data_IF_775698353079
#
_entry.id   IF_775698353079
#
_cell.length_a   1.000
_cell.length_b   1.000
_cell.length_c   1.000
_cell.angle_alpha   90.00
_cell.angle_beta   90.00
_cell.angle_gamma   90.00
#
_symmetry.space_group_name_H-M   'P 1'
#
loop_
_entity.id
_entity.type
_entity.pdbx_description
1 polymer ?
#
# COMPACT_ATOMS: atom_id res chain seq x y z
N UNK A 1 18.69 -4.24 -7.78
CA UNK A 1 18.01 -3.17 -6.99
C UNK A 1 17.98 -3.35 -5.30
N UNK A 2 18.79 -2.79 -4.81
CA UNK A 2 19.43 -2.38 -3.22
C UNK A 2 17.84 -3.12 -3.05
N UNK A 3 18.19 -3.37 -1.31
CA UNK A 3 16.47 -4.07 -0.60
C UNK A 3 16.15 -2.41 -0.23
N UNK A 4 17.20 -1.49 -0.01
CA UNK A 4 16.65 -0.48 0.69
C UNK A 4 16.18 0.35 -0.01
N UNK A 5 16.16 0.34 -1.07
CA UNK A 5 14.82 0.97 -2.87
C UNK A 5 14.32 0.46 -2.65
N UNK A 6 13.99 -0.88 -2.50
CA UNK A 6 12.92 -1.85 -2.63
C UNK A 6 11.84 -1.10 -1.51
N UNK A 7 12.19 -1.50 -0.39
CA UNK A 7 11.50 -1.05 0.67
C UNK A 7 10.73 0.19 0.82
N UNK A 8 11.89 1.69 0.09
CA UNK A 8 11.57 2.78 -0.06
C UNK A 8 10.32 3.01 -1.07
N UNK A 9 10.20 2.26 -2.24
CA UNK A 9 9.08 1.84 -3.20
C UNK A 9 8.13 1.59 -2.86
N UNK A 10 7.80 0.24 -1.96
CA UNK A 10 7.21 0.26 -1.30
C UNK A 10 6.39 0.81 0.05
N UNK A 11 7.19 1.57 0.50
CA UNK A 11 6.51 2.60 1.62
C UNK A 11 5.63 4.21 1.11
N UNK A 12 6.68 4.16 -0.20
CA UNK A 12 5.88 5.45 -0.96
C UNK A 12 4.53 4.87 -1.48
N UNK A 13 4.20 3.69 -2.04
CA UNK A 13 3.07 2.76 -2.54
C UNK A 13 2.22 3.23 -1.08
N UNK A 14 2.73 2.79 -0.45
CA UNK A 14 1.70 2.78 0.86
C UNK A 14 1.05 3.55 1.20
N UNK A 15 2.01 4.61 1.28
CA UNK A 15 2.03 6.46 1.81
C UNK A 15 0.77 7.14 0.80
N UNK A 16 1.15 6.68 -0.54
CA UNK A 16 -0.12 6.67 -1.27
C UNK A 16 -1.28 6.81 -1.48
N UNK A 17 -1.50 5.60 -0.91
CA UNK A 17 -2.25 4.61 -0.81
C UNK A 17 -3.43 5.04 0.13
N UNK A 18 -2.92 5.36 1.05
CA UNK A 18 -3.06 5.79 2.67
C UNK A 18 -4.12 7.30 2.72
N UNK A 19 -2.78 7.56 1.69
CA UNK A 19 -3.23 9.30 1.63
C UNK A 19 -4.73 9.59 0.83
N UNK A 20 -4.65 8.22 -0.27
CA UNK A 20 -6.05 8.59 -1.01
C UNK A 20 -7.19 8.31 -0.06
N UNK A 21 -7.00 6.91 0.66
CA UNK A 21 -7.93 6.08 1.72
C UNK A 21 -8.17 7.39 2.58
N UNK A 22 -7.58 7.98 3.27
CA UNK A 22 -7.90 8.94 4.44
C UNK A 22 -8.62 10.34 3.24
N UNK A 23 -8.38 10.74 2.48
CA UNK A 23 -8.67 11.95 1.76
C UNK A 23 -10.34 11.55 1.94
N UNK A 24 -10.88 10.51 1.11
CA UNK A 24 -12.18 9.41 0.39
C UNK A 24 -12.93 9.36 2.09
N UNK A 25 -12.51 9.49 3.51
CA UNK A 25 -12.82 8.94 4.73
C UNK A 25 -12.96 7.26 4.60
N UNK A 26 -11.91 6.62 4.23
CA UNK A 26 -12.57 5.19 3.93
C UNK A 26 -11.98 4.90 4.93
N UNK A 27 -12.28 3.64 6.09
CA UNK A 27 -11.78 3.16 6.99
C UNK A 27 -10.62 2.12 6.69
N UNK A 28 -9.97 1.59 7.50
CA UNK A 28 -9.19 0.62 7.31
C UNK A 28 -9.94 -1.15 6.74
N UNK A 29 -11.30 -0.88 7.77
CA UNK A 29 -12.37 -1.77 7.93
C UNK A 29 -12.98 -2.05 6.57
N UNK A 30 -13.59 -0.36 6.05
CA UNK A 30 -13.81 -0.66 4.70
C UNK A 30 -12.59 -1.01 3.50
N UNK A 31 -11.25 -0.46 3.34
CA UNK A 31 -10.17 -1.02 2.46
C UNK A 31 -10.37 -3.21 2.84
N UNK A 32 -10.27 -3.68 4.07
CA UNK A 32 -9.95 -4.60 4.40
C UNK A 32 -11.60 -5.80 3.80
N UNK A 33 -12.36 -5.01 3.84
CA UNK A 33 -13.72 -5.62 2.84
C UNK A 33 -13.97 -6.05 1.34
N UNK A 34 -13.02 -5.08 0.85
CA UNK A 34 -13.02 -4.28 -0.20
C UNK A 34 -11.88 -5.87 -0.85
N UNK A 35 -10.64 -5.68 -0.18
CA UNK A 35 -9.96 -6.51 -0.83
C UNK A 35 -10.03 -8.03 -0.22
N UNK A 36 -10.51 -8.42 0.93
CA UNK A 36 -10.96 -9.97 1.24
C UNK A 36 -12.46 -9.97 1.68
N UNK A 37 -13.19 -9.79 0.90
CA UNK A 37 -14.68 -9.92 1.14
C UNK A 37 -14.33 -11.66 2.16
N UNK A 38 -13.82 -12.45 1.68
CA UNK A 38 -14.41 -13.78 2.29
C UNK A 38 -13.54 -14.12 3.18
N UNK A 39 -13.21 -13.09 3.71
CA UNK A 39 -11.91 -13.13 5.12
C UNK A 39 -12.93 -12.80 6.28
N UNK A 40 -12.74 -13.42 7.53
CA UNK A 40 -13.09 -12.23 9.18
C UNK A 40 -12.55 -11.59 9.10
N UNK A 41 -13.32 -9.84 9.33
CA UNK A 41 -12.79 -9.13 9.21
C UNK A 41 -11.51 -8.70 9.86
N UNK A 42 -11.25 -9.86 11.40
CA UNK A 42 -10.00 -9.39 12.12
C UNK A 42 -8.99 -9.80 11.27
N UNK A 43 -9.33 -10.36 10.44
CA UNK A 43 -8.48 -11.16 9.69
C UNK A 43 -7.98 -10.34 8.36
N UNK A 44 -8.59 -9.91 7.75
CA UNK A 44 -8.23 -8.72 6.68
C UNK A 44 -8.40 -7.56 7.33
N UNK A 45 -8.59 -7.62 8.28
CA UNK A 45 -7.69 -5.96 8.61
C UNK A 45 -6.48 -6.09 9.29
N UNK A 46 -5.97 -7.34 10.00
CA UNK A 46 -4.66 -7.71 9.88
C UNK A 46 -3.88 -7.56 8.83
N UNK A 47 -4.43 -8.44 7.61
CA UNK A 47 -3.34 -8.59 6.34
C UNK A 47 -3.20 -6.51 6.09
N UNK A 48 -4.31 -5.72 5.93
CA UNK A 48 -3.71 -5.09 5.85
C UNK A 48 -2.44 -3.87 6.59
N UNK A 49 -3.04 -4.02 8.14
CA UNK A 49 -2.07 -3.39 8.92
C UNK A 49 -0.72 -3.94 8.79
N UNK A 50 -0.44 -5.04 8.75
CA UNK A 50 1.05 -5.67 8.17
C UNK A 50 1.50 -5.26 7.14
N UNK A 51 0.83 -4.28 6.10
CA UNK A 51 1.15 -4.01 4.78
C UNK A 51 1.70 -2.66 5.33
N UNK A 52 0.86 -2.06 6.25
CA UNK A 52 1.07 -0.17 6.67
C UNK A 52 2.05 0.11 7.81
N UNK A 53 2.09 -0.84 8.73
CA UNK A 53 3.19 -0.50 9.24
C UNK A 53 4.05 -1.94 10.26
N UNK A 54 5.05 -1.10 10.93
CA UNK A 54 5.97 -2.41 11.65
C UNK A 54 5.13 -3.25 12.66
N UNK A 55 4.98 -4.31 13.21
CA UNK A 55 4.48 -5.41 14.38
C UNK A 55 5.60 -5.34 15.07
N UNK A 56 5.65 -4.60 15.70
CA UNK A 56 6.67 -5.19 16.73
C UNK A 56 8.18 -4.55 16.44
N UNK A 57 8.77 -5.84 16.33
CA UNK A 57 10.13 -6.02 15.79
C UNK A 57 10.06 -6.47 14.40
N UNK A 58 9.29 -6.61 13.88
CA UNK A 58 9.06 -7.08 12.49
C UNK A 58 8.44 -5.88 11.17
N UNK A 59 9.29 -5.82 10.53
CA UNK A 59 9.36 -4.71 9.80
C UNK A 59 7.68 -5.20 9.05
N UNK A 60 7.24 -3.89 8.00
CA UNK A 60 6.35 -4.29 7.36
C UNK A 60 6.40 -5.01 6.41
N UNK A 61 5.15 -5.88 6.07
CA UNK A 61 5.45 -6.99 4.89
C UNK A 61 5.41 -6.15 3.48
N UNK A 62 6.46 -7.15 3.04
CA UNK A 62 6.39 -6.99 1.42
C UNK A 62 5.06 -7.02 0.64
N UNK A 63 4.82 -6.22 -0.06
CA UNK A 63 3.41 -5.68 -1.38
C UNK A 63 3.88 -6.21 -2.27
N UNK A 64 3.46 -7.63 -2.46
CA UNK A 64 3.67 -7.71 -4.25
C UNK A 64 3.02 -6.73 -5.24
N UNK A 65 2.74 -7.46 -6.53
CA UNK A 65 2.30 -6.42 -7.65
C UNK A 65 0.83 -6.72 -7.54
N UNK A 66 0.35 -7.91 -7.38
CA UNK A 66 -1.24 -8.06 -7.32
C UNK A 66 -2.00 -7.00 -6.19
N UNK A 67 -1.25 -7.06 -5.04
CA UNK A 67 -1.55 -6.42 -3.78
C UNK A 67 -1.75 -4.92 -4.06
N UNK A 68 -0.83 -4.18 -4.67
CA UNK A 68 -0.58 -3.23 -5.02
C UNK A 68 -1.89 -3.09 -6.35
N UNK A 69 -2.01 -3.91 -7.04
CA UNK A 69 -3.09 -2.95 -8.04
C UNK A 69 -4.26 -2.99 -7.40
N UNK A 70 -4.51 -4.23 -6.48
CA UNK A 70 -6.36 -3.98 -5.62
C UNK A 70 -5.70 -3.27 -4.50
N UNK A 71 -5.01 -2.59 -4.14
CA UNK A 71 -4.82 -1.74 -3.23
C UNK A 71 -5.36 -0.41 -3.84
N UNK A 72 -4.22 -0.11 -5.20
CA UNK A 72 -4.69 1.24 -5.69
C UNK A 72 -5.81 1.39 -6.42
N UNK A 73 -6.64 0.41 -6.97
CA UNK A 73 -8.01 0.02 -7.28
C UNK A 73 -8.79 0.41 -6.65
N UNK A 74 -8.61 -0.08 -5.21
CA UNK A 74 -9.66 0.24 -3.94
C UNK A 74 -10.07 1.27 -3.41
N UNK A 75 -8.67 2.03 -3.38
CA UNK A 75 -9.28 3.81 -3.47
C UNK A 75 -9.15 4.93 -4.48
N UNK A 76 -9.62 4.32 -5.60
CA UNK A 76 -9.68 4.89 -6.91
C UNK A 76 -8.40 5.41 -7.52
N UNK A 77 -7.14 5.06 -7.32
CA UNK A 77 -5.94 5.18 -8.15
C UNK A 77 -6.21 4.63 -9.11
N UNK A 78 -5.74 4.98 -10.41
CA UNK A 78 -4.71 4.02 -11.43
C UNK A 78 -3.84 3.40 -11.23
N UNK A 79 -3.36 2.64 -11.35
CA UNK A 79 -2.41 1.57 -11.22
C UNK A 79 -0.91 2.07 -11.66
N UNK A 80 -1.00 1.86 -13.14
CA UNK A 80 0.06 2.73 -14.28
C UNK A 80 0.82 4.18 -13.31
N UNK A 81 -0.84 4.91 -13.52
CA UNK A 81 -0.28 6.60 -13.72
C UNK A 81 0.25 6.57 -11.21
N UNK A 82 0.02 5.78 -10.85
CA UNK A 82 0.22 6.29 -9.48
C UNK A 82 2.54 5.40 -9.35
N UNK A 83 1.94 4.47 -10.54
CA UNK A 83 3.62 3.61 -10.20
C UNK A 83 4.67 4.97 -10.78
N UNK A 84 3.95 5.52 -11.73
CA UNK A 84 4.81 6.90 -12.64
C UNK A 84 4.67 7.93 -11.21
N UNK A 85 4.15 8.13 -10.72
CA UNK A 85 3.95 9.36 -9.90
C UNK A 85 5.80 8.34 -9.01
N UNK A 86 5.42 7.81 -8.43
CA UNK A 86 6.68 7.09 -7.80
C UNK A 86 7.76 6.54 -8.34
N UNK A 87 7.94 6.26 -9.57
CA UNK A 87 9.03 6.57 -10.06
C UNK A 87 10.22 7.52 -10.06
N UNK A 88 8.96 8.69 -10.45
CA UNK A 88 9.54 10.45 -10.86
C UNK A 88 10.19 11.04 -9.41
N UNK A 89 9.48 10.21 -8.06
CA UNK A 89 9.42 11.33 -7.30
C UNK A 89 11.41 10.38 -6.81
N UNK A 90 11.48 9.17 -7.08
CA UNK A 90 12.49 8.63 -6.53
C UNK A 90 13.69 9.28 -7.75
N UNK A 91 13.61 9.05 -8.88
CA UNK A 91 14.16 9.53 -9.97
C UNK A 91 14.81 11.63 -9.70
N UNK A 92 13.70 11.98 -9.04
CA UNK A 92 14.52 13.39 -8.58
C UNK A 92 15.22 13.42 -7.19
N UNK A 93 15.01 12.34 -6.21
CA UNK A 93 15.94 11.99 -5.47
C UNK A 93 17.40 11.76 -5.49
N UNK A 94 17.86 10.89 -7.06
CA UNK A 94 18.45 10.17 -7.69
C UNK A 94 19.70 11.37 -8.24
N UNK A 95 19.22 12.93 -7.96
CA UNK A 95 19.98 13.93 -8.83
C UNK A 95 20.08 14.47 -7.49
#
# INVERSE_FOLDING_TARGET
MPEELRNMIEREAMRLIDERRKAQKMTIDDLARKLYPDKPLPAARMMIQRLRTAQGSKPPRKMNLGEYVELTRAVGLEPSATLTVIMQNFDETRI
#
